data_IF_723287507583
#
_entry.id   IF_723287507583
#
_cell.length_a   1.000
_cell.length_b   1.000
_cell.length_c   1.000
_cell.angle_alpha   90.00
_cell.angle_beta   90.00
_cell.angle_gamma   90.00
#
_symmetry.space_group_name_H-M   'P 1'
#
loop_
_entity.id
_entity.type
_entity.pdbx_description
1 polymer ?
#
# COMPACT_ATOMS: atom_id res chain seq x y z
N UNK A 1 8.32 1.09 16.00
CA UNK A 1 6.91 2.04 15.18
C UNK A 1 6.01 0.44 15.38
N UNK A 2 5.08 1.19 15.07
CA UNK A 2 3.79 0.27 14.50
C UNK A 2 3.58 0.25 12.85
N UNK A 3 4.02 -0.92 12.15
CA UNK A 3 4.08 -0.39 10.77
C UNK A 3 3.13 -1.93 10.01
N UNK A 4 1.89 -1.08 9.35
CA UNK A 4 1.34 -2.06 8.77
C UNK A 4 1.56 -2.36 7.65
N UNK A 5 2.02 -3.53 6.88
CA UNK A 5 2.25 -3.61 5.61
C UNK A 5 0.98 -4.67 4.98
N UNK A 6 0.61 -3.90 4.13
CA UNK A 6 -0.43 -4.18 2.78
C UNK A 6 0.47 -5.87 1.52
N UNK A 7 -0.34 -6.49 1.92
CA UNK A 7 0.71 -7.43 1.17
C UNK A 7 1.51 -8.24 1.82
N UNK A 8 1.39 -8.00 3.18
CA UNK A 8 2.49 -8.37 4.19
C UNK A 8 3.20 -10.38 4.33
N UNK A 9 2.04 -10.87 3.82
CA UNK A 9 2.37 -12.34 3.63
C UNK A 9 2.74 -12.66 1.66
N UNK A 10 2.84 -11.58 1.15
CA UNK A 10 3.07 -11.81 0.05
C UNK A 10 4.86 -12.06 -0.67
N UNK A 11 5.54 -12.37 -1.51
CA UNK A 11 6.87 -12.28 -2.04
C UNK A 11 7.41 -11.47 -0.73
N UNK A 12 7.54 -10.11 -1.49
CA UNK A 12 7.80 -8.62 -0.82
C UNK A 12 7.40 -8.99 -0.14
N UNK A 13 6.89 -8.81 0.66
CA UNK A 13 6.37 -8.24 1.72
C UNK A 13 6.25 -8.77 3.48
N UNK A 14 6.56 -10.83 2.94
CA UNK A 14 7.31 -11.34 3.94
C UNK A 14 8.37 -11.45 4.18
N UNK A 15 9.07 -10.78 3.42
CA UNK A 15 10.63 -10.48 3.65
C UNK A 15 10.47 -8.83 4.46
N UNK A 16 9.74 -7.72 3.33
CA UNK A 16 9.78 -6.74 4.83
C UNK A 16 9.71 -7.00 6.12
N UNK A 17 8.50 -7.62 6.47
CA UNK A 17 7.93 -7.97 7.30
C UNK A 17 9.07 -8.23 8.78
N UNK A 18 9.76 -9.31 7.97
CA UNK A 18 10.91 -10.01 8.70
C UNK A 18 11.79 -9.25 8.67
N UNK A 19 12.35 -8.24 8.23
CA UNK A 19 13.80 -7.15 8.72
C UNK A 19 13.43 -6.17 9.25
N UNK A 20 12.14 -5.48 9.25
CA UNK A 20 11.08 -4.75 9.93
C UNK A 20 11.43 -5.22 11.63
N UNK A 21 11.00 -6.11 11.41
CA UNK A 21 10.91 -6.90 13.11
C UNK A 21 12.01 -7.33 13.70
N UNK A 22 13.05 -7.55 12.29
CA UNK A 22 14.60 -7.80 13.24
C UNK A 22 15.30 -6.44 13.65
N UNK A 23 15.03 -5.47 12.94
CA UNK A 23 15.16 -4.21 13.41
C UNK A 23 14.48 -3.67 14.44
N UNK A 24 13.57 -4.39 15.04
CA UNK A 24 12.92 -3.84 16.40
C UNK A 24 11.45 -3.08 16.14
N UNK A 25 10.89 -3.17 14.94
CA UNK A 25 10.05 -2.78 14.73
C UNK A 25 8.30 -3.39 14.75
N UNK A 26 7.37 -3.16 15.25
CA UNK A 26 6.19 -3.56 15.31
C UNK A 26 5.54 -4.00 14.11
N UNK A 27 6.34 -4.55 13.15
CA UNK A 27 5.76 -5.15 11.76
C UNK A 27 4.00 -5.67 11.61
N UNK A 28 3.00 -5.70 11.01
CA UNK A 28 1.65 -6.38 10.91
C UNK A 28 1.52 -6.50 9.81
N UNK A 29 1.67 -7.66 9.32
CA UNK A 29 1.17 -8.11 7.61
C UNK A 29 -0.12 -8.19 8.06
N UNK A 30 -0.50 -7.08 6.64
CA UNK A 30 -2.38 -6.98 6.45
C UNK A 30 -2.27 -7.79 5.14
N UNK A 31 -3.42 -8.80 4.93
CA UNK A 31 -3.65 -9.36 3.85
C UNK A 31 -5.13 -10.53 4.19
N UNK A 32 -5.28 -10.51 2.95
CA UNK A 32 -6.94 -11.54 3.42
C UNK A 32 -6.90 -12.77 4.09
N UNK A 33 -5.61 -13.79 4.59
CA UNK A 33 -5.84 -14.42 5.44
C UNK A 33 -5.88 -13.87 6.92
N UNK A 34 -5.21 -12.72 7.09
CA UNK A 34 -5.59 -11.90 8.23
C UNK A 34 -6.42 -10.98 8.37
N UNK A 35 -7.72 -11.15 7.58
CA UNK A 35 -9.10 -10.86 7.72
C UNK A 35 -9.03 -9.19 7.38
N UNK A 36 -8.01 -9.01 6.53
CA UNK A 36 -8.05 -7.58 5.78
C UNK A 36 -7.62 -7.60 3.63
N UNK A 37 -8.71 -6.92 3.61
CA UNK A 37 -9.31 -7.01 1.92
C UNK A 37 -8.99 -5.43 1.23
N UNK A 38 -8.06 -5.18 1.09
CA UNK A 38 -7.59 -3.77 0.33
C UNK A 38 -8.83 -3.45 -0.73
N UNK A 39 -8.96 -4.41 -1.70
CA UNK A 39 -10.49 -4.22 -2.32
C UNK A 39 -11.74 -3.67 -2.43
N UNK A 40 -12.16 -4.25 -0.78
CA UNK A 40 -13.33 -4.38 -0.34
C UNK A 40 -13.03 -3.14 0.53
N UNK A 41 -11.74 -2.97 1.58
CA UNK A 41 -12.24 -1.86 2.46
C UNK A 41 -11.92 -3.21 3.93
N UNK A 42 -12.23 -4.11 3.80
CA UNK A 42 -12.53 -4.72 5.12
C UNK A 42 -11.62 -5.39 5.98
N UNK A 43 -11.66 -5.16 7.02
CA UNK A 43 -10.86 -5.38 8.17
C UNK A 43 -9.90 -4.03 8.22
N UNK A 44 -9.73 -2.98 7.40
CA UNK A 44 -8.85 -1.84 7.37
C UNK A 44 -8.57 -1.05 9.05
N UNK A 45 -9.64 -0.55 9.21
CA UNK A 45 -10.36 -0.16 10.81
C UNK A 45 -9.36 -0.71 11.67
N UNK A 46 -10.09 -1.95 11.72
CA UNK A 46 -9.11 -2.86 12.76
C UNK A 46 -7.51 -3.18 12.72
N UNK A 47 -6.98 -3.33 11.53
CA UNK A 47 -5.59 -2.93 11.04
C UNK A 47 -4.73 -2.65 10.99
N UNK A 48 -5.53 -0.90 10.66
CA UNK A 48 -4.57 0.36 10.73
C UNK A 48 -4.55 0.80 12.15
N UNK A 49 -5.28 0.19 13.51
CA UNK A 49 -4.94 0.61 14.57
C UNK A 49 -4.03 0.89 15.46
N UNK A 50 -3.83 2.13 16.08
CA UNK A 50 -2.43 2.64 16.38
C UNK A 50 -1.02 2.18 15.40
N UNK A 51 -1.29 2.10 14.40
CA UNK A 51 -0.30 2.43 13.15
C UNK A 51 0.20 3.62 12.60
N UNK A 52 1.57 3.67 13.30
CA UNK A 52 2.50 5.00 12.66
C UNK A 52 2.45 5.14 11.55
N UNK A 53 2.77 4.26 10.36
CA UNK A 53 3.21 3.89 9.28
C UNK A 53 2.63 2.52 8.58
N UNK A 54 1.85 3.23 7.07
CA UNK A 54 1.25 2.20 6.38
C UNK A 54 2.02 1.71 4.86
N UNK A 55 2.66 0.66 4.80
CA UNK A 55 3.85 0.26 3.52
C UNK A 55 2.53 -0.38 2.70
N UNK A 56 2.35 -0.06 1.29
CA UNK A 56 1.70 -1.09 0.77
C UNK A 56 2.27 -1.50 -0.53
N UNK A 57 2.80 -3.03 -0.34
CA UNK A 57 3.33 -3.65 -1.36
C UNK A 57 2.50 -4.80 -1.87
N UNK A 58 0.72 -4.47 -2.12
CA UNK A 58 -0.06 -4.88 -2.55
C UNK A 58 0.45 -4.84 -4.45
N UNK A 59 -0.12 -5.58 -5.55
CA UNK A 59 0.16 -5.48 -7.11
C UNK A 59 -1.26 -5.82 -7.35
N UNK A 60 -1.45 -5.35 -8.32
CA UNK A 60 -2.74 -5.93 -9.51
C UNK A 60 -2.43 -7.16 -9.65
N UNK A 61 -3.38 -8.02 -9.64
CA UNK A 61 -3.71 -9.65 -10.06
C UNK A 61 -3.48 -9.23 -11.81
N UNK A 62 -3.77 -8.39 -12.25
CA UNK A 62 -3.48 -8.44 -13.90
C UNK A 62 -2.58 -7.11 -14.20
N UNK A 63 -2.08 -7.36 -15.44
CA UNK A 63 -1.42 -6.59 -16.07
C UNK A 63 -1.91 -5.63 -16.93
N UNK A 64 -3.14 -5.20 -17.00
CA UNK A 64 -3.74 -5.00 -18.15
C UNK A 64 -4.65 -3.74 -17.97
N UNK A 65 -5.02 -2.75 -18.71
CA UNK A 65 -6.23 -1.75 -18.29
C UNK A 65 -7.10 -2.03 -17.12
N UNK A 66 -7.46 -3.11 -16.42
CA UNK A 66 -7.89 -3.62 -15.11
C UNK A 66 -7.25 -2.79 -13.88
N UNK A 67 -5.78 -2.69 -14.49
CA UNK A 67 -4.64 -2.47 -13.03
C UNK A 67 -4.98 -1.00 -12.61
N UNK A 68 -5.30 0.06 -13.49
CA UNK A 68 -5.97 1.10 -13.00
C UNK A 68 -7.44 1.03 -12.11
N UNK A 69 -8.45 0.59 -12.37
CA UNK A 69 -9.35 0.70 -11.06
C UNK A 69 -8.41 -0.10 -9.79
N UNK A 70 -7.98 -1.29 -9.97
CA UNK A 70 -7.69 -2.11 -8.88
C UNK A 70 -6.67 -0.93 -8.03
N UNK A 71 -5.88 -0.50 -8.31
CA UNK A 71 -4.93 0.83 -7.62
C UNK A 71 -6.00 1.96 -7.59
N UNK A 72 -6.42 2.45 -8.06
CA UNK A 72 -7.39 4.01 -8.05
C UNK A 72 -8.37 2.95 -6.60
N UNK A 73 -9.25 1.90 -6.65
CA UNK A 73 -9.92 1.41 -5.49
C UNK A 73 -9.14 1.16 -4.24
N UNK A 74 -7.94 0.61 -4.61
CA UNK A 74 -7.64 -0.08 -3.20
C UNK A 74 -6.57 1.13 -2.72
N UNK A 75 -5.93 2.03 -3.06
CA UNK A 75 -5.55 3.27 -2.64
C UNK A 75 -6.74 4.55 -2.00
N UNK A 76 -7.70 4.18 -2.05
CA UNK A 76 -8.87 5.16 -1.54
C UNK A 76 -8.92 4.89 -0.56
N UNK A 77 -9.25 3.67 -0.62
CA UNK A 77 -9.49 2.59 0.49
C UNK A 77 -8.60 2.61 1.32
N UNK A 78 -7.22 2.74 1.34
CA UNK A 78 -5.69 2.89 1.92
C UNK A 78 -5.91 4.21 2.91
N UNK A 79 -5.99 4.80 1.97
CA UNK A 79 -5.63 6.25 2.20
C UNK A 79 -6.69 6.92 3.17
N UNK A 80 -8.00 6.74 2.87
CA UNK A 80 -9.24 7.06 3.61
C UNK A 80 -9.48 6.51 5.23
N UNK A 81 -8.51 5.50 5.07
CA UNK A 81 -8.77 4.72 6.66
C UNK A 81 -7.46 4.71 6.70
N UNK A 82 -6.33 5.16 6.68
CA UNK A 82 -5.32 5.36 7.27
C UNK A 82 -5.31 7.13 7.65
N UNK A 83 -5.92 7.82 7.20
CA UNK A 83 -6.52 8.85 7.72
C UNK A 83 -7.17 9.23 8.86
N UNK A 84 -8.40 8.44 8.59
CA UNK A 84 -8.73 8.07 9.63
C UNK A 84 -8.43 7.53 11.28
N UNK A 85 -7.19 6.11 10.92
CA UNK A 85 -6.29 5.91 12.11
C UNK A 85 -5.42 7.20 12.03
N UNK A 86 -5.05 8.09 11.62
CA UNK A 86 -4.00 8.99 12.54
C UNK A 86 -2.74 8.76 11.98
N UNK A 87 -2.62 7.73 10.66
CA UNK A 87 -1.60 7.13 10.49
C UNK A 87 -0.42 8.52 9.65
N UNK A 88 0.72 8.73 10.45
CA UNK A 88 1.72 9.63 10.28
C UNK A 88 2.42 9.53 8.52
N UNK A 89 2.33 8.48 8.04
CA UNK A 89 3.51 7.81 7.13
C UNK A 89 2.88 7.02 5.92
N UNK A 90 2.67 7.19 5.04
CA UNK A 90 2.34 6.32 3.58
C UNK A 90 3.44 6.16 3.11
N UNK A 91 3.52 5.02 2.54
CA UNK A 91 4.92 4.13 1.86
C UNK A 91 4.18 3.28 0.68
N UNK A 92 4.71 3.35 -0.98
CA UNK A 92 4.18 2.61 -1.25
C UNK A 92 5.65 2.04 -2.23
N UNK A 93 5.09 0.77 -2.74
CA UNK A 93 6.30 0.28 -3.55
C UNK A 93 5.86 0.56 -5.16
N UNK A 94 7.20 1.20 -6.27
CA UNK A 94 6.85 1.46 -7.18
C UNK A 94 7.65 1.01 -8.32
N UNK A 95 7.98 1.77 -9.29
CA UNK A 95 8.59 1.11 -10.43
C UNK A 95 9.86 2.56 -10.39
N UNK A 96 11.03 2.36 -10.69
CA UNK A 96 11.89 3.72 -11.24
C UNK A 96 11.43 4.04 -12.76
N UNK A 97 10.88 4.88 -12.82
CA UNK A 97 11.23 5.71 -13.90
C UNK A 97 9.47 5.10 -14.61
N UNK A 98 8.71 4.58 -13.70
CA UNK A 98 7.42 4.59 -13.82
C UNK A 98 6.71 5.41 -15.31
N UNK A 99 6.62 6.95 -14.61
CA UNK A 99 5.86 7.58 -16.02
C UNK A 99 6.95 8.24 -17.11
N UNK A 100 8.14 7.35 -17.56
CA UNK A 100 9.04 7.10 -18.53
C UNK A 100 8.50 6.50 -19.43
N UNK A 101 7.35 5.87 -19.86
CA UNK A 101 6.94 4.53 -20.54
C UNK A 101 5.06 4.37 -20.19
N UNK A 102 4.79 5.70 -21.09
CA UNK A 102 3.11 5.87 -20.92
C UNK A 102 2.44 4.98 -21.96
N UNK A 103 3.13 4.20 -23.05
CA UNK A 103 2.50 3.26 -23.78
C UNK A 103 1.65 1.49 -22.85
N UNK A 104 3.02 1.66 -21.91
CA UNK A 104 2.66 0.65 -21.10
C UNK A 104 0.98 0.71 -19.82
N UNK A 105 0.05 0.26 -20.23
CA UNK A 105 -1.11 0.53 -19.54
C UNK A 105 -1.30 0.35 -17.72
N UNK A 106 -0.11 -0.71 -17.47
CA UNK A 106 0.07 -0.92 -16.12
C UNK A 106 1.33 -0.08 -15.48
N UNK A 107 2.00 0.96 -16.52
CA UNK A 107 2.78 1.71 -15.67
C UNK A 107 1.83 2.87 -15.49
N UNK A 108 1.26 3.10 -16.23
CA UNK A 108 0.00 4.31 -16.44
C UNK A 108 -1.00 4.06 -14.89
N UNK A 109 -1.00 2.43 -14.68
CA UNK A 109 -1.60 2.42 -13.33
C UNK A 109 -0.76 2.65 -11.92
N UNK A 110 0.24 2.29 -12.32
CA UNK A 110 1.22 2.72 -11.27
C UNK A 110 1.77 4.34 -11.11
N UNK A 111 1.43 5.32 -12.25
CA UNK A 111 1.51 6.41 -11.79
C UNK A 111 0.77 6.88 -11.47
N UNK A 112 -1.18 5.66 -12.03
CA UNK A 112 -2.09 7.05 -10.80
C UNK A 112 -1.65 6.55 -8.96
N UNK A 113 -1.33 5.49 -9.06
CA UNK A 113 -1.06 4.85 -7.59
C UNK A 113 -0.12 6.10 -6.83
N UNK A 114 1.19 6.72 -7.67
CA UNK A 114 2.05 7.49 -6.93
C UNK A 114 0.98 8.75 -6.62
N UNK A 115 0.38 9.19 -7.80
CA UNK A 115 -0.31 10.59 -8.07
C UNK A 115 -1.19 10.25 -6.80
N UNK A 116 -2.20 9.66 -6.60
CA UNK A 116 -3.22 9.20 -5.63
C UNK A 116 -2.35 9.88 -3.94
N UNK A 117 -1.39 8.88 -3.71
CA UNK A 117 -0.32 9.01 -2.28
C UNK A 117 -0.15 10.44 -2.45
N UNK A 118 0.09 11.22 -3.50
CA UNK A 118 0.85 12.69 -3.10
C UNK A 118 -0.22 13.57 -3.45
N UNK A 119 -1.36 13.42 -3.90
CA UNK A 119 -2.54 13.86 -3.26
C UNK A 119 -3.23 14.59 -1.77
N UNK A 120 -2.72 13.01 -0.82
CA UNK A 120 -3.15 13.19 0.58
C UNK A 120 -1.66 13.91 0.79
N UNK A 121 -2.45 15.07 2.11
CA UNK A 121 -1.64 15.72 3.29
C UNK A 121 -1.22 14.53 4.38
N UNK A 122 -1.09 13.79 3.88
CA UNK A 122 0.18 12.69 4.70
C UNK A 122 1.34 12.97 4.48
N UNK A 123 2.38 13.31 5.69
CA UNK A 123 3.71 13.37 5.17
C UNK A 123 4.22 12.29 4.23
N UNK A 124 4.52 12.12 3.11
CA UNK A 124 4.09 10.61 1.81
C UNK A 124 5.92 10.73 1.92
N UNK A 125 6.42 9.50 1.30
CA UNK A 125 7.37 9.50 0.39
C UNK A 125 7.37 8.53 -0.44
N UNK A 126 7.41 8.57 -1.61
CA UNK A 126 7.65 7.23 -2.95
C UNK A 126 9.52 6.68 -2.59
N UNK A 127 9.35 5.14 -2.94
CA UNK A 127 10.60 4.44 -2.67
C UNK A 127 11.13 3.51 -3.84
#
# INVERSE_FOLDING_TARGET
MKIAVLGGTGLTGSQVVKILQADGHEAVPLSPPNGVDLLTGAGLDTGLKGTDVVLNLTNSPTLDEASAGFFGTTMENLLTAAGQAGVGHAVILSIVGVDQVPDLVYYRAKVLQEDLLEAVRCPTRAA
#
